data_IF_593894561040
#
_entry.id   IF_593894561040
#
_cell.length_a   1.000
_cell.length_b   1.000
_cell.length_c   1.000
_cell.angle_alpha   90.00
_cell.angle_beta   90.00
_cell.angle_gamma   90.00
#
_symmetry.space_group_name_H-M   'P 1'
#
loop_
_entity.id
_entity.type
_entity.pdbx_description
1 polymer ?
#
# COMPACT_ATOMS: atom_id res chain seq x y z
N UNK A 1 -4.22 -11.63 -18.69
CA UNK A 1 -4.60 -10.41 -17.89
C UNK A 1 -5.77 -10.22 -17.27
N UNK A 2 -6.76 -10.63 -17.76
CA UNK A 2 -7.93 -10.44 -16.69
C UNK A 2 -8.10 -10.75 -15.31
N UNK A 3 -7.40 -12.33 -15.31
CA UNK A 3 -7.18 -12.74 -14.23
C UNK A 3 -6.01 -11.87 -13.20
N UNK A 4 -4.97 -11.10 -13.70
CA UNK A 4 -4.24 -9.98 -12.90
C UNK A 4 -5.06 -9.46 -12.31
N UNK A 5 -5.51 -9.05 -13.65
CA UNK A 5 -6.94 -7.12 -13.06
C UNK A 5 -7.58 -7.74 -12.04
N UNK A 6 -7.90 -8.89 -11.98
CA UNK A 6 -9.16 -9.42 -11.24
C UNK A 6 -9.18 -9.19 -9.72
N UNK A 7 -7.42 -9.50 -9.07
CA UNK A 7 -6.86 -9.30 -8.18
C UNK A 7 -6.95 -8.05 -7.51
N UNK A 8 -6.89 -6.80 -8.30
CA UNK A 8 -7.24 -5.07 -8.20
C UNK A 8 -8.46 -4.71 -7.62
N UNK A 9 -8.22 -4.09 -6.32
CA UNK A 9 -9.51 -3.52 -6.31
C UNK A 9 -10.50 -3.21 -6.61
N UNK A 10 -12.09 -2.92 -6.68
CA UNK A 10 -12.98 -2.82 -6.95
C UNK A 10 -12.70 -1.26 -7.36
N UNK A 11 -11.98 -0.82 -8.02
CA UNK A 11 -11.52 0.79 -8.29
C UNK A 11 -11.37 1.06 -9.40
N UNK A 12 -11.88 2.43 -10.19
CA UNK A 12 -11.08 2.01 -11.87
C UNK A 12 -9.30 2.19 -11.47
N UNK A 13 -9.33 1.20 -12.93
CA UNK A 13 -7.62 0.74 -12.79
C UNK A 13 -7.44 1.93 -13.70
N UNK A 14 -5.67 2.55 -13.64
CA UNK A 14 -5.70 3.09 -14.84
C UNK A 14 -5.15 2.15 -16.21
N UNK A 15 -5.77 2.81 -17.36
CA UNK A 15 -5.68 1.94 -18.30
C UNK A 15 -3.83 1.75 -19.08
N UNK A 16 -3.23 2.60 -18.76
CA UNK A 16 -1.64 2.50 -19.03
C UNK A 16 -1.27 0.92 -17.95
N UNK A 17 -1.87 0.41 -16.91
CA UNK A 17 -1.61 -0.80 -16.69
C UNK A 17 -1.51 -2.07 -17.65
N UNK A 18 -2.78 -1.46 -18.77
CA UNK A 18 -3.06 -2.75 -19.45
C UNK A 18 -1.60 -2.24 -20.85
N UNK A 19 -1.08 -2.93 -20.23
CA UNK A 19 0.25 -3.25 -21.62
C UNK A 19 0.46 -4.93 -22.38
N UNK A 20 1.22 -4.44 -23.62
CA UNK A 20 1.16 -6.09 -24.15
C UNK A 20 2.73 -6.51 -23.41
N UNK A 21 3.17 -6.30 -22.05
CA UNK A 21 3.88 -6.93 -21.48
C UNK A 21 3.00 -7.63 -19.92
N UNK A 22 2.15 -7.21 -20.01
CA UNK A 22 1.52 -7.48 -18.64
C UNK A 22 0.26 -8.90 -19.69
N UNK A 23 0.51 -8.56 -20.86
CA UNK A 23 -0.18 -9.52 -21.91
C UNK A 23 0.34 -10.73 -21.83
N UNK A 24 1.57 -10.83 -22.25
CA UNK A 24 2.77 -11.64 -22.46
C UNK A 24 3.02 -12.50 -21.08
N UNK A 25 2.88 -11.76 -20.03
CA UNK A 25 3.17 -12.60 -18.81
C UNK A 25 2.48 -13.05 -17.86
N UNK A 26 1.20 -12.81 -18.94
CA UNK A 26 0.26 -14.06 -18.30
C UNK A 26 -0.50 -14.62 -19.37
N UNK A 27 0.04 -15.07 -20.65
CA UNK A 27 -0.58 -15.97 -21.82
C UNK A 27 0.33 -16.08 -22.20
N UNK A 28 1.83 -16.17 -21.94
CA UNK A 28 2.82 -16.54 -23.28
C UNK A 28 3.02 -15.85 -24.46
N UNK A 29 2.01 -15.01 -25.32
CA UNK A 29 1.26 -14.48 -26.05
C UNK A 29 2.27 -13.01 -26.18
N UNK A 30 2.71 -13.06 -27.90
CA UNK A 30 3.50 -11.50 -27.66
C UNK A 30 2.79 -10.86 -29.06
N UNK A 31 1.53 -10.45 -27.89
CA UNK A 31 0.33 -9.54 -28.94
C UNK A 31 0.90 -8.03 -28.80
N UNK A 32 0.78 -7.08 -30.08
CA UNK A 32 1.21 -5.93 -29.85
C UNK A 32 0.05 -4.96 -29.20
N UNK A 33 0.39 -3.82 -29.23
CA UNK A 33 -0.98 -2.71 -28.48
C UNK A 33 -1.93 -2.67 -29.40
N UNK A 34 -1.94 -2.48 -31.20
CA UNK A 34 -2.93 -2.50 -31.51
C UNK A 34 -3.83 -3.37 -31.06
N UNK A 35 -3.58 -4.75 -31.23
CA UNK A 35 -4.33 -5.90 -30.41
C UNK A 35 -4.68 -5.99 -29.54
N UNK A 36 -4.41 -5.54 -28.26
CA UNK A 36 -4.74 -4.93 -27.03
C UNK A 36 -6.09 -4.01 -27.22
N UNK A 37 -5.48 -3.02 -27.75
CA UNK A 37 -6.76 -1.77 -27.61
C UNK A 37 -8.14 -2.33 -28.34
N UNK A 38 -7.70 -3.19 -29.47
CA UNK A 38 -8.81 -3.88 -29.99
C UNK A 38 -9.78 -5.45 -29.28
N UNK A 39 -8.87 -5.78 -28.54
CA UNK A 39 -9.33 -6.46 -27.41
C UNK A 39 -10.34 -5.87 -26.21
N UNK A 40 -9.82 -5.20 -26.38
CA UNK A 40 -10.26 -3.92 -24.70
C UNK A 40 -11.81 -3.26 -25.19
N UNK A 41 -11.73 -2.62 -26.45
CA UNK A 41 -13.05 -1.60 -27.30
C UNK A 41 -14.04 -3.41 -27.44
N UNK A 42 -13.73 -4.75 -27.59
CA UNK A 42 -14.48 -5.13 -27.62
C UNK A 42 -15.38 -5.79 -26.72
N UNK A 43 -14.20 -6.02 -25.26
CA UNK A 43 -15.09 -6.34 -24.05
C UNK A 43 -16.02 -5.05 -23.69
N UNK A 44 -15.62 -4.02 -23.85
CA UNK A 44 -16.23 -2.69 -23.55
C UNK A 44 -17.66 -2.49 -23.98
N UNK A 45 -17.85 -3.25 -25.76
CA UNK A 45 -18.80 -3.46 -26.35
C UNK A 45 -19.98 -4.38 -25.74
N UNK A 46 -19.05 -5.20 -25.41
CA UNK A 46 -19.98 -6.94 -24.62
C UNK A 46 -20.18 -6.02 -23.08
N UNK A 47 -20.10 -5.05 -22.51
CA UNK A 47 -20.39 -4.71 -21.05
C UNK A 47 -18.97 -5.62 -20.93
N UNK A 48 -17.95 -6.11 -20.34
CA UNK A 48 -17.43 -6.79 -19.64
C UNK A 48 -16.58 -6.04 -19.19
N UNK A 49 -16.19 -4.75 -19.72
CA UNK A 49 -15.38 -3.45 -19.05
C UNK A 49 -15.84 -2.10 -18.95
N UNK A 50 -16.11 -1.46 -18.25
CA UNK A 50 -15.87 0.16 -18.83
C UNK A 50 -14.83 1.10 -18.91
N UNK A 51 -15.05 1.36 -20.13
CA UNK A 51 -13.49 2.67 -20.22
C UNK A 51 -13.92 4.00 -19.68
N UNK A 52 -13.42 4.47 -18.90
CA UNK A 52 -13.58 5.83 -18.53
C UNK A 52 -12.88 6.57 -18.74
N UNK A 53 -12.64 7.21 -20.24
CA UNK A 53 -12.36 8.20 -20.93
C UNK A 53 -12.74 8.75 -22.29
N UNK A 54 -13.22 10.04 -22.15
CA UNK A 54 -13.32 10.52 -23.40
C UNK A 54 -14.28 11.98 -23.02
N UNK A 55 -13.90 12.61 -22.66
CA UNK A 55 -14.11 14.09 -21.90
C UNK A 55 -13.07 15.10 -21.18
N UNK A 56 -12.49 16.04 -22.03
CA UNK A 56 -11.50 16.69 -21.34
C UNK A 56 -11.59 17.39 -20.18
N UNK A 57 -10.79 16.35 -18.88
CA UNK A 57 -9.86 17.62 -17.99
C UNK A 57 -9.19 16.09 -17.67
N UNK A 58 -7.45 16.19 -17.60
CA UNK A 58 -6.46 16.19 -16.18
C UNK A 58 -6.59 15.10 -15.58
N UNK A 59 -7.18 13.90 -15.72
CA UNK A 59 -7.36 12.70 -14.95
C UNK A 59 -6.44 11.26 -16.00
N UNK A 60 -5.93 10.90 -15.61
CA UNK A 60 -5.45 9.48 -16.47
C UNK A 60 -6.64 8.50 -16.80
N UNK A 61 -6.60 7.85 -17.47
CA UNK A 61 -7.77 6.86 -18.31
C UNK A 61 -7.93 5.87 -17.31
N UNK A 62 -9.08 5.69 -16.90
CA UNK A 62 -9.50 4.35 -16.15
C UNK A 62 -10.42 3.25 -16.51
N UNK A 63 -10.54 2.13 -16.21
CA UNK A 63 -11.28 0.67 -16.80
C UNK A 63 -11.46 0.34 -15.76
N UNK A 64 -12.53 0.11 -15.65
CA UNK A 64 -13.67 -0.76 -14.66
C UNK A 64 -13.60 -1.95 -14.87
N UNK A 65 -13.32 -3.19 -14.70
CA UNK A 65 -13.47 -4.11 -14.71
C UNK A 65 -15.16 -4.51 -14.25
N UNK A 66 -16.17 -5.23 -15.07
CA UNK A 66 -17.91 -5.43 -14.57
C UNK A 66 -17.16 -6.43 -13.16
N UNK A 67 -18.25 -6.32 -12.26
CA UNK A 67 -17.67 -7.23 -11.41
C UNK A 67 -18.65 -8.85 -11.33
N UNK A 68 -19.33 -9.21 -12.68
CA UNK A 68 -19.40 -10.76 -12.49
C UNK A 68 -17.91 -11.07 -13.28
N UNK A 69 -17.13 -10.14 -14.21
CA UNK A 69 -16.18 -11.05 -14.59
C UNK A 69 -14.91 -11.22 -13.60
N UNK A 70 -14.73 -10.19 -12.80
CA UNK A 70 -13.87 -10.11 -11.64
C UNK A 70 -14.30 -11.64 -10.56
N UNK A 71 -15.58 -11.65 -10.05
CA UNK A 71 -15.69 -12.61 -9.27
C UNK A 71 -15.49 -13.85 -10.19
N UNK A 72 -16.04 -13.89 -11.30
CA UNK A 72 -15.75 -15.50 -12.18
C UNK A 72 -14.43 -15.48 -12.42
N UNK A 73 -13.66 -14.83 -12.69
CA UNK A 73 -11.85 -14.87 -12.57
C UNK A 73 -11.37 -15.49 -11.39
N UNK A 74 -11.48 -14.27 -10.34
CA UNK A 74 -11.19 -15.08 -8.94
C UNK A 74 -11.63 -16.33 -8.54
N UNK A 75 -12.74 -16.80 -8.76
CA UNK A 75 -13.37 -18.30 -8.39
C UNK A 75 -12.46 -19.33 -9.35
N UNK A 76 -11.92 -18.65 -10.72
CA UNK A 76 -11.16 -19.74 -11.49
C UNK A 76 -9.51 -19.64 -11.18
N UNK A 77 -9.06 -18.63 -10.39
CA UNK A 77 -7.79 -18.34 -9.54
C UNK A 77 -7.85 -19.23 -8.24
N UNK A 78 -8.83 -19.42 -7.33
CA UNK A 78 -8.94 -20.21 -6.43
C UNK A 78 -8.93 -22.01 -7.26
N UNK A 79 -8.97 -21.71 -7.91
CA UNK A 79 -8.96 -23.51 -8.84
C UNK A 79 -7.68 -24.30 -9.25
N UNK A 80 -6.63 -22.92 -9.54
CA UNK A 80 -5.53 -23.18 -10.12
C UNK A 80 -4.32 -23.39 -9.82
N UNK A 81 -3.31 -24.11 -10.46
CA UNK A 81 -2.31 -24.82 -9.58
C UNK A 81 -1.05 -23.58 -9.20
N UNK A 82 -1.62 -22.27 -9.74
CA UNK A 82 -0.27 -21.57 -9.15
C UNK A 82 -0.95 -20.42 -9.01
N UNK A 83 -1.73 -19.63 -7.15
CA UNK A 83 -1.88 -18.86 -7.29
C UNK A 83 -0.98 -17.69 -6.81
N UNK A 84 0.18 -17.13 -6.78
CA UNK A 84 0.98 -16.25 -6.65
C UNK A 84 1.24 -15.97 -8.27
N UNK A 85 1.19 -16.32 -8.84
CA UNK A 85 2.39 -16.20 -10.17
C UNK A 85 0.92 -14.88 -10.71
N UNK A 86 -0.33 -14.47 -10.36
CA UNK A 86 -1.32 -14.01 -10.91
C UNK A 86 -0.98 -12.60 -10.25
N UNK A 87 -0.60 -12.67 -9.10
CA UNK A 87 -0.23 -11.53 -7.98
C UNK A 87 0.92 -11.19 -8.34
N UNK A 88 2.25 -11.43 -8.14
CA UNK A 88 3.27 -11.36 -8.76
C UNK A 88 3.39 -10.61 -9.66
N UNK A 89 2.63 -10.70 -10.99
CA UNK A 89 2.72 -10.06 -12.09
C UNK A 89 1.75 -8.87 -12.14
N UNK A 90 0.52 -9.34 -10.94
CA UNK A 90 -0.23 -7.77 -10.49
C UNK A 90 0.72 -6.71 -10.22
N UNK A 91 1.13 -7.04 -9.25
CA UNK A 91 2.24 -6.36 -8.10
C UNK A 91 3.57 -5.44 -9.13
N UNK A 92 4.17 -6.37 -9.95
CA UNK A 92 4.95 -6.09 -11.33
C UNK A 92 4.62 -5.05 -12.09
N UNK A 93 2.96 -5.19 -12.61
CA UNK A 93 2.75 -4.23 -13.41
C UNK A 93 2.24 -2.95 -12.69
N UNK A 94 2.32 -3.08 -11.63
CA UNK A 94 1.73 -1.51 -10.72
C UNK A 94 3.41 -1.23 -10.26
N UNK A 95 4.36 -2.06 -10.29
CA UNK A 95 5.81 -0.92 -9.82
C UNK A 95 6.12 -0.61 -10.99
N UNK A 96 5.74 -1.27 -12.77
CA UNK A 96 6.33 -1.26 -13.43
C UNK A 96 5.64 0.13 -14.40
N UNK A 97 4.25 0.71 -13.72
CA UNK A 97 3.33 1.63 -14.37
C UNK A 97 4.05 2.84 -13.39
N UNK A 98 4.16 2.44 -11.73
CA UNK A 98 5.01 3.60 -10.97
C UNK A 98 6.12 4.04 -11.52
N UNK A 99 7.23 3.03 -12.67
CA UNK A 99 8.14 3.79 -12.59
C UNK A 99 8.23 4.78 -14.03
N UNK A 100 7.11 3.95 -14.86
CA UNK A 100 6.90 4.97 -16.11
C UNK A 100 6.54 6.59 -15.70
N UNK A 101 5.94 6.48 -14.44
CA UNK A 101 5.37 7.49 -14.15
C UNK A 101 6.40 8.64 -12.75
N UNK A 102 7.00 7.99 -12.54
CA UNK A 102 8.33 8.56 -11.34
C UNK A 102 9.34 9.05 -12.17
N UNK A 103 9.86 9.93 -13.00
CA UNK A 103 10.78 10.08 -13.98
C UNK A 103 12.18 10.83 -12.78
N UNK A 104 11.56 11.57 -11.82
CA UNK A 104 12.03 12.14 -11.22
C UNK A 104 12.30 11.11 -9.75
N UNK A 105 12.09 10.03 -9.50
CA UNK A 105 12.13 9.27 -8.18
C UNK A 105 11.14 9.14 -7.31
N UNK A 106 9.89 10.23 -7.12
CA UNK A 106 8.91 9.88 -6.78
C UNK A 106 7.95 10.31 -7.51
N UNK A 107 6.20 9.07 -7.09
CA UNK A 107 5.19 9.72 -8.15
C UNK A 107 4.28 10.32 -7.21
N UNK A 108 3.67 10.71 -8.44
CA UNK A 108 2.76 11.73 -8.29
C UNK A 108 1.59 11.38 -7.52
N UNK A 109 1.29 12.94 -7.08
CA UNK A 109 -0.03 12.29 -6.01
C UNK A 109 -1.06 11.56 -6.57
N UNK A 110 -1.98 12.30 -7.57
CA UNK A 110 -2.82 11.93 -8.48
C UNK A 110 -2.61 10.59 -8.72
N UNK A 111 -1.28 9.95 -9.28
CA UNK A 111 -1.00 8.32 -9.61
C UNK A 111 -1.27 7.76 -8.17
N UNK A 112 -0.55 7.44 -7.39
CA UNK A 112 -0.79 7.40 -5.64
C UNK A 112 -2.23 6.81 -5.22
N UNK A 113 -3.15 8.01 -5.49
CA UNK A 113 -4.52 8.21 -4.96
C UNK A 113 -5.58 7.24 -5.86
N UNK A 114 -4.51 6.64 -6.95
CA UNK A 114 -5.24 6.10 -8.00
C UNK A 114 -4.63 4.52 -7.90
N UNK A 115 -3.70 4.22 -7.23
CA UNK A 115 -3.02 3.11 -7.48
C UNK A 115 -3.48 2.57 -5.61
N UNK A 116 -3.84 3.33 -4.53
CA UNK A 116 -2.96 3.15 -3.06
C UNK A 116 -4.85 1.79 -3.21
N UNK A 117 -5.98 1.94 -3.85
CA UNK A 117 -7.08 0.50 -3.34
C UNK A 117 -6.35 -0.45 -3.76
N UNK A 118 -5.44 -0.26 -5.19
CA UNK A 118 -5.19 -1.51 -5.59
C UNK A 118 -4.17 -2.23 -4.91
N UNK A 119 -3.07 -1.18 -4.31
CA UNK A 119 -1.80 -1.51 -3.29
C UNK A 119 -2.47 -2.12 -2.31
N UNK A 120 -3.15 -1.58 -1.64
CA UNK A 120 -4.00 -2.46 -0.79
C UNK A 120 -4.99 -3.86 -0.89
N UNK A 121 -5.30 -4.01 -2.13
CA UNK A 121 -6.26 -5.07 -2.14
C UNK A 121 -5.10 -6.23 -1.92
N UNK A 122 -3.92 -5.99 -3.35
CA UNK A 122 -2.84 -7.14 -3.24
C UNK A 122 -2.24 -7.43 -1.73
N UNK A 123 -2.14 -6.46 -0.83
CA UNK A 123 -0.89 -6.82 0.06
C UNK A 123 -1.98 -7.69 1.36
N UNK A 124 -3.39 -7.76 0.97
CA UNK A 124 -4.34 -8.47 1.93
C UNK A 124 -4.41 -9.90 1.59
N UNK A 125 -4.12 -10.32 -0.18
CA UNK A 125 -4.54 -11.27 -0.34
C UNK A 125 -3.42 -11.85 0.34
N UNK A 126 -3.75 -13.74 0.27
CA UNK A 126 -2.98 -14.60 0.45
C UNK A 126 -3.27 -15.55 -0.52
N UNK A 127 -2.14 -16.71 -0.98
CA UNK A 127 -0.76 -16.69 -0.46
C UNK A 127 -0.09 -15.52 -0.83
N UNK A 128 0.85 -15.02 -0.06
CA UNK A 128 2.18 -14.27 -0.31
C UNK A 128 3.09 -14.11 -1.75
N UNK A 129 2.81 -13.53 -2.43
CA UNK A 129 3.98 -13.86 -3.44
C UNK A 129 5.20 -13.93 -3.40
N UNK A 130 5.90 -13.58 -4.54
CA UNK A 130 7.76 -13.39 -4.46
C UNK A 130 7.98 -12.10 -3.69
N UNK A 131 8.83 -12.47 -2.26
CA UNK A 131 9.64 -11.66 -1.57
C UNK A 131 10.69 -10.47 -2.69
N UNK A 132 10.95 -11.00 -3.47
CA UNK A 132 11.87 -9.82 -4.54
C UNK A 132 10.46 -8.68 -4.97
N UNK A 133 9.59 -9.34 -5.32
CA UNK A 133 8.79 -8.40 -5.82
C UNK A 133 8.10 -6.98 -5.28
N UNK A 134 7.83 -7.97 -3.53
CA UNK A 134 7.57 -7.16 -2.59
C UNK A 134 8.75 -5.95 -2.13
N UNK A 135 10.15 -6.56 -2.46
CA UNK A 135 10.83 -5.33 -1.90
C UNK A 135 11.20 -4.44 -2.69
N UNK A 136 10.68 -4.30 -4.44
CA UNK A 136 10.75 -3.51 -5.34
C UNK A 136 9.51 -2.76 -4.94
N UNK A 137 8.59 -3.33 -4.83
CA UNK A 137 7.14 -2.35 -4.61
C UNK A 137 7.01 -1.31 -3.29
N UNK A 138 8.28 -1.68 -2.57
CA UNK A 138 8.22 -1.60 -0.98
C UNK A 138 8.14 0.39 -1.13
N UNK A 139 8.64 1.06 -1.95
CA UNK A 139 9.63 2.47 -1.94
C UNK A 139 7.71 3.41 -2.50
N UNK A 140 7.35 2.49 -3.18
CA UNK A 140 5.71 2.83 -3.47
C UNK A 140 4.79 2.62 -2.47
N UNK A 141 4.57 1.22 -1.67
CA UNK A 141 3.87 1.50 -0.49
C UNK A 141 4.15 2.48 -0.01
N UNK A 142 5.64 3.03 0.46
CA UNK A 142 5.74 4.04 1.43
C UNK A 142 5.20 5.34 1.29
N UNK A 143 5.50 5.62 0.15
CA UNK A 143 4.49 6.48 -0.85
C UNK A 143 3.39 6.52 -0.66
N UNK A 144 2.52 5.56 -1.03
CA UNK A 144 1.64 6.06 -0.88
C UNK A 144 0.95 6.14 0.73
N UNK A 145 1.81 4.95 1.55
CA UNK A 145 1.24 5.22 3.15
C UNK A 145 1.18 6.89 3.39
N UNK A 146 2.56 7.37 2.81
CA UNK A 146 2.74 9.02 3.39
C UNK A 146 1.58 9.54 2.67
N UNK A 147 1.23 9.63 1.56
CA UNK A 147 0.04 9.87 1.04
C UNK A 147 -1.14 10.03 1.59
N UNK A 148 -1.55 8.93 2.24
CA UNK A 148 -2.75 8.65 2.75
C UNK A 148 -2.97 9.00 4.35
N UNK A 149 -1.49 9.31 4.70
CA UNK A 149 -1.49 10.32 6.04
C UNK A 149 -1.56 11.72 5.84
N UNK A 150 -0.77 12.43 4.36
CA UNK A 150 -1.06 13.45 4.52
C UNK A 150 -2.24 14.10 3.77
N UNK A 151 -2.99 12.99 3.73
CA UNK A 151 -4.66 13.18 3.30
C UNK A 151 -5.89 12.74 4.17
N UNK A 152 -5.41 12.63 5.67
CA UNK A 152 -6.00 12.21 6.62
C UNK A 152 -5.92 10.92 7.22
N UNK A 153 -6.45 10.03 6.10
CA UNK A 153 -6.99 8.71 6.09
C UNK A 153 -5.71 7.70 6.78
N UNK A 154 -5.67 8.19 7.93
CA UNK A 154 -4.86 7.42 9.36
C UNK A 154 -4.98 5.81 9.27
N UNK A 155 -6.40 5.52 8.73
CA UNK A 155 -6.99 4.48 9.19
C UNK A 155 -6.09 3.56 8.00
N UNK A 156 -6.38 3.48 6.81
CA UNK A 156 -5.73 2.92 6.08
C UNK A 156 -4.36 3.56 5.89
N UNK A 157 -3.54 4.06 6.04
CA UNK A 157 -2.24 4.10 6.55
C UNK A 157 -1.77 3.34 6.96
N UNK A 158 -2.29 3.20 8.37
CA UNK A 158 -2.31 1.99 9.57
C UNK A 158 -2.51 0.70 8.90
N UNK A 159 -3.48 0.10 8.44
CA UNK A 159 -3.30 -1.39 7.53
C UNK A 159 -2.24 -1.29 6.43
N UNK A 160 -2.07 -0.30 5.64
CA UNK A 160 -0.73 -0.23 4.48
C UNK A 160 0.52 -0.46 5.31
N UNK A 161 0.74 -0.05 6.48
CA UNK A 161 1.98 -0.38 7.12
C UNK A 161 2.27 -1.42 8.11
N UNK A 162 0.90 -1.84 8.49
CA UNK A 162 0.77 -3.66 9.06
C UNK A 162 1.47 -4.52 8.35
N UNK A 163 1.11 -4.32 6.51
CA UNK A 163 1.11 -5.06 5.78
C UNK A 163 2.24 -5.35 5.35
N UNK A 164 3.44 -3.82 4.98
CA UNK A 164 4.66 -3.77 4.89
C UNK A 164 5.93 -4.57 5.57
N UNK A 165 4.99 -4.20 6.98
CA UNK A 165 5.50 -4.54 8.34
C UNK A 165 5.57 -5.66 8.45
N UNK A 166 4.48 -6.51 8.47
CA UNK A 166 4.64 -8.52 8.12
C UNK A 166 5.39 -9.29 7.00
N UNK A 167 5.09 -8.15 5.83
CA UNK A 167 6.45 -8.81 5.08
C UNK A 167 7.61 -8.42 5.32
N UNK A 168 8.10 -7.44 5.27
CA UNK A 168 9.81 -7.48 5.97
C UNK A 168 9.96 -8.71 6.46
N UNK A 169 9.31 -8.40 7.58
CA UNK A 169 9.57 -9.54 8.91
C UNK A 169 9.78 -10.80 8.20
N UNK A 170 8.99 -11.13 7.36
CA UNK A 170 9.05 -12.72 6.84
C UNK A 170 10.33 -12.30 5.74
N UNK A 171 10.76 -11.43 4.86
CA UNK A 171 11.45 -11.61 3.80
C UNK A 171 12.93 -10.99 4.13
N UNK A 172 12.82 -10.01 5.23
CA UNK A 172 14.31 -9.49 5.25
C UNK A 172 14.85 -10.45 6.98
N UNK A 173 13.74 -10.30 7.69
CA UNK A 173 13.70 -10.24 9.23
C UNK A 173 13.27 -9.54 9.84
N UNK A 174 13.11 -9.70 11.11
CA UNK A 174 12.59 -8.88 12.12
C UNK A 174 14.00 -7.42 12.99
N UNK A 175 15.12 -8.14 12.46
CA UNK A 175 15.96 -6.63 13.06
C UNK A 175 16.95 -6.18 11.95
N UNK A 176 16.19 -6.71 10.55
CA UNK A 176 16.90 -6.02 9.53
C UNK A 176 16.81 -4.34 9.39
N UNK A 177 17.76 -3.44 9.06
CA UNK A 177 17.41 -2.11 8.92
C UNK A 177 15.94 -1.42 8.58
N UNK A 178 15.40 -2.35 6.89
CA UNK A 178 14.29 -1.55 6.90
C UNK A 178 13.18 -1.95 7.64
N UNK A 179 12.64 -3.26 7.84
CA UNK A 179 12.05 -3.80 8.77
C UNK A 179 12.19 -3.10 10.26
N UNK A 180 12.83 -2.52 10.75
CA UNK A 180 13.00 -1.64 11.70
C UNK A 180 12.46 0.03 11.20
N UNK A 181 12.56 0.18 9.92
CA UNK A 181 12.02 1.49 9.71
C UNK A 181 10.78 1.45 9.45
N UNK A 182 9.67 0.59 9.42
CA UNK A 182 8.65 0.22 8.56
C UNK A 182 8.01 0.05 10.29
N UNK A 183 8.63 -0.48 11.35
CA UNK A 183 8.49 -0.21 12.60
C UNK A 183 7.81 0.75 13.50
N UNK A 184 8.40 1.47 12.80
CA UNK A 184 9.39 3.01 13.59
C UNK A 184 7.77 3.96 12.80
N UNK A 185 7.74 3.49 11.24
CA UNK A 185 6.36 4.57 10.60
C UNK A 185 5.47 4.13 10.70
N UNK A 186 5.00 2.53 11.33
CA UNK A 186 4.12 2.15 12.32
C UNK A 186 3.69 2.53 12.87
N UNK A 187 4.59 3.01 13.72
CA UNK A 187 4.24 3.31 15.13
C UNK A 187 3.86 5.11 15.15
N UNK A 188 4.74 5.87 14.51
CA UNK A 188 3.84 6.86 13.72
C UNK A 188 2.46 6.93 13.51
N UNK A 189 1.95 5.58 12.52
CA UNK A 189 0.56 5.72 12.45
C UNK A 189 -0.02 5.98 13.35
N UNK A 190 0.21 4.58 14.21
CA UNK A 190 -0.67 4.65 15.62
C UNK A 190 -0.71 6.21 16.35
N UNK A 191 0.56 7.08 16.49
CA UNK A 191 0.36 8.12 16.99
C UNK A 191 -0.36 9.17 16.02
N UNK A 192 -0.44 9.32 15.28
CA UNK A 192 -1.09 9.78 14.18
C UNK A 192 -2.96 9.51 14.59
N UNK A 193 -3.34 8.53 14.80
CA UNK A 193 -4.29 8.13 15.32
C UNK A 193 -4.82 8.07 16.64
N UNK A 194 -3.60 9.09 17.76
CA UNK A 194 -4.10 8.92 18.97
C UNK A 194 -3.60 8.07 19.71
N UNK A 195 -3.40 7.19 19.32
CA UNK A 195 -3.05 5.74 20.24
C UNK A 195 -1.77 5.65 20.45
N UNK A 196 -1.72 6.78 21.71
CA UNK A 196 -0.73 7.06 22.28
C UNK A 196 0.40 5.93 22.78
N UNK A 197 -0.34 5.06 23.71
CA UNK A 197 0.13 3.91 24.44
C UNK A 197 0.97 2.96 23.73
N UNK A 198 0.53 2.99 22.30
CA UNK A 198 1.38 2.01 21.68
C UNK A 198 2.08 2.31 20.73
N UNK A 199 1.88 3.38 20.43
CA UNK A 199 2.79 4.05 20.19
C UNK A 199 4.19 4.15 20.54
N UNK A 200 4.07 4.77 22.14
CA UNK A 200 5.25 4.20 22.59
C UNK A 200 5.59 3.12 23.03
N UNK A 201 5.18 2.06 22.66
CA UNK A 201 5.30 0.46 23.07
C UNK A 201 6.25 0.60 21.84
N UNK A 202 5.97 0.48 20.79
CA UNK A 202 6.42 0.46 19.77
C UNK A 202 7.65 0.90 19.35
N UNK A 203 7.69 2.19 19.50
CA UNK A 203 8.37 3.11 19.20
C UNK A 203 9.43 2.73 20.31
N UNK A 204 9.66 2.01 21.45
CA UNK A 204 10.63 1.58 23.07
C UNK A 204 11.25 0.39 21.78
N UNK A 205 10.03 -0.60 21.77
CA UNK A 205 10.92 -2.11 20.57
C UNK A 205 11.67 -1.63 19.83
N UNK A 206 11.23 -0.53 19.02
CA UNK A 206 12.16 -0.25 17.65
C UNK A 206 13.62 0.73 17.93
N UNK A 207 13.61 1.50 19.45
CA UNK A 207 14.66 2.26 19.39
C UNK A 207 15.50 1.37 20.44
N UNK A 208 15.13 0.39 20.73
CA UNK A 208 16.42 -1.06 21.52
C UNK A 208 16.42 -1.53 20.26
N UNK A 209 16.19 -2.12 19.30
CA UNK A 209 16.37 -2.76 18.21
C UNK A 209 17.47 -2.20 17.49
N UNK A 210 17.25 -0.95 17.22
CA UNK A 210 18.31 0.11 16.32
C UNK A 210 18.86 0.55 17.32
N UNK A 211 19.20 0.43 18.26
CA UNK A 211 20.43 0.86 19.30
C UNK A 211 21.56 -0.32 19.18
N UNK A 212 20.89 -1.09 19.14
CA UNK A 212 21.65 -2.82 19.12
C UNK A 212 22.48 -3.05 16.95
N UNK A 213 21.52 -2.83 16.39
CA UNK A 213 21.97 -3.00 14.99
C UNK A 213 22.87 -2.11 14.76
N UNK A 214 22.43 -0.41 15.04
CA UNK A 214 23.02 0.72 14.27
C UNK A 214 23.57 1.47 15.30
N UNK A 215 23.61 0.97 16.34
CA UNK A 215 24.30 1.92 17.24
C UNK A 215 23.46 3.08 17.96
N UNK A 216 23.44 3.75 18.70
CA UNK A 216 23.34 4.83 19.67
C UNK A 216 23.22 5.68 18.37
N UNK A 217 24.14 6.29 18.29
CA UNK A 217 24.60 7.78 17.28
C UNK A 217 24.30 7.61 15.90
N UNK A 218 23.24 6.59 15.39
CA UNK A 218 22.47 6.51 13.93
C UNK A 218 21.52 7.51 13.97
N UNK A 219 21.34 8.00 12.40
CA UNK A 219 20.26 8.89 12.82
C UNK A 219 19.06 8.19 12.77
N UNK A 220 18.72 6.86 12.22
CA UNK A 220 17.31 6.17 12.59
C UNK A 220 16.92 5.94 14.29
N UNK A 221 17.87 5.77 14.89
CA UNK A 221 18.22 5.63 16.29
C UNK A 221 17.82 6.94 16.81
N UNK A 222 18.35 7.92 16.45
CA UNK A 222 18.50 9.00 16.94
C UNK A 222 16.73 9.67 16.98
N UNK A 223 16.30 9.16 15.31
CA UNK A 223 15.14 9.41 14.80
C UNK A 223 13.87 8.98 16.00
N UNK A 224 14.02 7.56 16.44
CA UNK A 224 13.52 7.04 16.91
C UNK A 224 13.35 7.48 18.14
N UNK A 225 14.72 7.45 18.99
CA UNK A 225 14.50 8.20 20.16
C UNK A 225 13.50 9.47 20.41
N UNK A 226 13.32 10.62 19.54
CA UNK A 226 12.85 11.77 19.42
C UNK A 226 11.17 11.14 19.37
N UNK A 227 11.13 10.19 18.26
CA UNK A 227 9.38 10.07 18.10
C UNK A 227 8.42 9.36 19.69
N UNK A 228 9.76 8.14 20.09
CA UNK A 228 9.45 8.06 21.26
C UNK A 228 8.81 9.24 22.42
N UNK A 229 10.11 9.96 22.22
CA UNK A 229 9.80 11.14 23.21
C UNK A 229 8.37 12.04 23.13
N UNK A 230 8.05 12.32 21.71
CA UNK A 230 6.89 13.04 21.66
C UNK A 230 5.85 12.07 21.75
N UNK A 231 5.69 10.86 21.54
CA UNK A 231 4.71 9.63 22.05
C UNK A 231 4.50 9.79 23.66
N UNK A 232 5.46 10.04 24.52
CA UNK A 232 5.52 9.86 25.85
C UNK A 232 5.21 11.38 26.10
N UNK A 233 4.87 12.50 25.74
CA UNK A 233 4.45 13.94 25.92
C UNK A 233 3.17 14.00 25.71
N UNK A 234 2.56 13.19 24.53
CA UNK A 234 0.99 13.14 24.12
C UNK A 234 0.79 12.11 25.60
N UNK A 235 1.31 11.32 25.98
CA UNK A 235 0.63 10.33 27.07
C UNK A 235 0.28 11.04 28.36
N UNK A 236 1.42 12.07 28.58
CA UNK A 236 1.49 12.51 29.80
C UNK A 236 0.15 14.03 29.33
N UNK A 237 0.50 14.59 28.76
CA UNK A 237 -0.61 15.30 28.21
C UNK A 237 -2.04 14.73 28.64
N UNK A 238 -2.23 13.77 28.05
CA UNK A 238 -3.55 13.42 27.64
C UNK A 238 -3.98 12.66 29.33
N UNK A 239 -3.14 12.28 30.02
CA UNK A 239 -3.46 11.78 31.42
C UNK A 239 -3.37 13.51 32.08
N UNK A 240 -3.05 14.78 31.90
CA UNK A 240 -3.47 16.15 32.55
C UNK A 240 -4.54 16.11 32.17
N UNK A 241 -5.21 16.22 30.56
CA UNK A 241 -6.22 16.95 30.25
C UNK A 241 -7.34 15.79 30.99
N UNK A 242 -6.86 14.59 31.10
CA UNK A 242 -8.05 13.92 31.64
C UNK A 242 -8.35 14.17 33.22
N UNK A 243 -7.26 13.98 34.43
CA UNK A 243 -7.55 14.51 35.48
C UNK A 243 -8.19 16.34 35.39
N UNK A 244 -8.40 17.22 34.74
CA UNK A 244 -8.72 18.18 34.78
C UNK A 244 -10.16 18.16 34.41
N UNK A 245 -10.43 17.43 33.32
CA UNK A 245 -12.11 16.75 33.25
C UNK A 245 -12.45 16.12 34.02
N UNK A 246 -11.75 15.43 34.92
CA UNK A 246 -12.29 14.73 35.97
C UNK A 246 -12.60 15.59 37.17
N UNK A 247 -11.51 16.17 37.35
CA UNK A 247 -12.02 17.56 39.05
C UNK A 247 -13.01 18.55 38.19
N UNK A 248 -12.95 18.79 36.81
CA UNK A 248 -14.54 20.07 37.05
C UNK A 248 -15.79 19.17 36.96
N UNK A 249 -16.10 17.71 36.49
CA UNK A 249 -16.97 17.05 36.60
C UNK A 249 -17.35 16.78 37.69
N UNK A 250 -16.83 16.92 38.76
CA UNK A 250 -16.82 16.59 40.14
C UNK A 250 -17.17 18.25 40.89
N UNK A 251 -16.79 19.37 40.62
CA UNK A 251 -17.15 20.76 40.82
C UNK A 251 -18.49 21.31 40.62
N UNK A 252 -19.20 20.53 39.28
CA UNK A 252 -20.69 21.01 38.45
C UNK A 252 -21.33 19.81 38.74
N UNK A 253 -21.43 19.00 39.69
CA UNK A 253 -22.28 18.17 40.46
C UNK A 253 -22.33 18.48 42.08
#
# INVERSE_FOLDING_TARGET
MLRALSLLAEAPIPLQLITPALIHDTTDDTTGRAAVDAALAQLHRYGLLDTHELSHTTTLPTVALHPLVRETNILLLAHHHNPTQWRDTAETALLDLTDAWTPQGRPSWSLLRLLTPHLLALCTLEPRGDPTVFIATRSTLDAAADQLRASGDAATELTLRHHVLNSEKTTLGAEHPETLSSQNNLASALYSLGRFDEAAELHRSTLTSYTRVLGAEHPNTLNSQNNLTLALKALSNRGWARSVVRAWKRLVR
#
